data_IF_263014500269
#
_entry.id   IF_263014500269
#
_cell.length_a   1.000
_cell.length_b   1.000
_cell.length_c   1.000
_cell.angle_alpha   90.00
_cell.angle_beta   90.00
_cell.angle_gamma   90.00
#
_symmetry.space_group_name_H-M   'P 1'
#
loop_
_entity.id
_entity.type
_entity.pdbx_description
1 polymer ?
#
# COMPACT_ATOMS: atom_id res chain seq x y z
N UNK A 1 -12.91 -3.45 30.52
CA UNK A 1 -14.44 -2.94 30.52
C UNK A 1 -15.20 -2.71 28.86
N UNK A 2 -16.34 -2.20 29.31
CA UNK A 2 -17.32 -2.44 27.85
C UNK A 2 -17.53 -1.19 27.53
N UNK A 3 -17.10 -0.98 25.97
CA UNK A 3 -16.85 0.65 25.82
C UNK A 3 -18.07 0.89 24.67
N UNK A 4 -18.83 1.91 24.87
CA UNK A 4 -19.56 2.22 23.62
C UNK A 4 -18.76 3.30 22.83
N UNK A 5 -19.06 2.90 21.70
CA UNK A 5 -18.60 4.24 20.52
C UNK A 5 -19.84 4.68 19.59
N UNK A 6 -19.84 5.74 19.72
CA UNK A 6 -20.42 6.74 19.01
C UNK A 6 -19.94 7.74 18.42
N UNK A 7 -20.54 8.30 16.92
CA UNK A 7 -19.79 8.71 16.12
C UNK A 7 -20.87 9.83 15.11
N UNK A 8 -20.80 11.32 14.98
CA UNK A 8 -21.25 12.14 14.39
C UNK A 8 -20.03 12.90 13.06
N UNK A 9 -20.78 12.96 12.11
CA UNK A 9 -20.27 14.01 10.82
C UNK A 9 -20.53 15.61 11.36
N UNK A 10 -19.75 16.16 11.84
CA UNK A 10 -19.71 17.61 11.24
C UNK A 10 -20.45 18.39 10.22
N UNK A 11 -20.93 17.79 9.79
CA UNK A 11 -21.04 18.57 8.12
C UNK A 11 -22.98 17.87 8.29
N UNK A 12 -23.46 16.96 8.56
CA UNK A 12 -24.42 16.66 8.09
C UNK A 12 -25.37 16.06 9.85
N UNK A 13 -26.41 16.87 9.87
CA UNK A 13 -27.58 16.57 10.19
C UNK A 13 -28.72 15.93 9.09
N UNK A 14 -28.27 15.14 8.26
CA UNK A 14 -29.36 14.86 7.12
C UNK A 14 -29.22 13.24 7.90
N UNK A 15 -28.24 12.57 8.75
CA UNK A 15 -28.68 11.10 8.78
C UNK A 15 -29.36 11.29 10.85
N UNK A 16 -30.50 10.84 10.07
CA UNK A 16 -31.51 10.93 11.48
C UNK A 16 -30.82 10.52 13.25
N UNK A 17 -29.46 10.42 12.86
CA UNK A 17 -29.47 9.73 14.13
C UNK A 17 -28.13 10.62 15.12
N UNK A 18 -28.78 11.02 15.48
CA UNK A 18 -28.11 11.96 16.77
C UNK A 18 -26.98 11.79 17.80
N UNK A 19 -26.42 11.86 18.54
CA UNK A 19 -25.56 11.22 19.27
C UNK A 19 -26.20 10.70 20.67
N UNK A 20 -27.42 11.72 21.16
CA UNK A 20 -28.37 11.12 21.85
C UNK A 20 -28.95 9.38 21.34
N UNK A 21 -29.52 9.63 19.95
CA UNK A 21 -30.09 8.36 19.93
C UNK A 21 -29.45 7.35 19.83
N UNK A 22 -27.86 7.26 19.38
CA UNK A 22 -26.87 6.39 19.24
C UNK A 22 -26.86 5.99 20.54
N UNK A 23 -26.39 7.19 21.68
CA UNK A 23 -26.55 6.21 23.18
C UNK A 23 -27.40 5.60 24.27
N UNK A 24 -28.81 6.56 24.03
CA UNK A 24 -29.37 6.20 23.92
C UNK A 24 -30.03 4.09 23.46
N UNK A 25 -29.60 4.11 22.10
CA UNK A 25 -29.65 2.61 22.04
C UNK A 25 -28.83 1.79 22.33
N UNK A 26 -27.70 2.16 22.70
CA UNK A 26 -26.64 1.37 22.59
C UNK A 26 -26.95 1.14 24.85
N UNK A 27 -27.37 2.16 25.86
CA UNK A 27 -27.76 2.09 26.83
C UNK A 27 -29.30 0.91 26.55
N UNK A 28 -30.16 0.98 26.12
CA UNK A 28 -31.16 0.47 26.32
C UNK A 28 -30.96 -1.43 25.73
N UNK A 29 -29.79 -1.38 25.18
CA UNK A 29 -28.97 -3.05 24.52
C UNK A 29 -28.77 -2.76 25.29
N UNK A 30 -27.35 -2.52 25.99
CA UNK A 30 -27.25 -2.92 27.27
C UNK A 30 -27.51 -3.58 28.40
N UNK A 31 -29.19 -2.84 28.79
CA UNK A 31 -29.69 -2.54 29.68
C UNK A 31 -30.71 -4.18 29.88
N UNK A 32 -31.02 -4.42 28.33
CA UNK A 32 -31.68 -5.53 28.08
C UNK A 32 -30.66 -6.72 28.42
N UNK A 33 -29.60 -7.14 27.64
CA UNK A 33 -28.81 -7.52 28.05
C UNK A 33 -27.40 -8.23 29.24
N UNK A 34 -27.75 -6.96 30.10
CA UNK A 34 -27.24 -6.92 31.63
C UNK A 34 -25.72 -7.00 31.70
N UNK A 35 -25.32 -6.10 30.30
CA UNK A 35 -23.97 -5.54 29.85
C UNK A 35 -23.52 -4.40 30.93
N UNK A 36 -22.99 -4.14 31.69
CA UNK A 36 -22.33 -2.95 32.27
C UNK A 36 -21.24 -2.50 31.30
N UNK A 37 -22.09 -0.87 30.98
CA UNK A 37 -21.15 -0.35 30.32
C UNK A 37 -20.28 1.11 31.05
N UNK A 38 -19.24 0.66 30.81
CA UNK A 38 -18.34 1.38 31.22
C UNK A 38 -17.68 3.03 31.35
N UNK A 39 -17.56 2.89 29.94
CA UNK A 39 -17.76 4.66 28.96
C UNK A 39 -18.26 4.36 27.37
N UNK A 40 -18.69 5.45 27.63
CA UNK A 40 -18.89 5.78 26.28
C UNK A 40 -17.97 7.30 25.25
N UNK A 41 -17.25 6.63 24.52
CA UNK A 41 -16.23 7.38 23.78
C UNK A 41 -17.13 7.99 22.71
N UNK A 42 -17.73 9.25 22.07
CA UNK A 42 -17.76 10.08 21.41
C UNK A 42 -16.71 10.88 20.44
N UNK A 43 -16.89 10.02 19.25
CA UNK A 43 -16.46 10.95 18.11
C UNK A 43 -17.06 11.85 17.12
N UNK A 44 -16.48 12.66 16.68
CA UNK A 44 -16.60 13.86 15.96
C UNK A 44 -16.07 13.79 14.92
N UNK A 45 -16.35 13.81 13.60
CA UNK A 45 -15.94 14.10 12.61
C UNK A 45 -15.91 14.99 12.14
N UNK A 46 -15.08 16.47 11.71
CA UNK A 46 -14.81 17.20 11.24
C UNK A 46 -14.33 17.86 9.66
N UNK A 47 -14.36 15.88 9.10
CA UNK A 47 -13.97 16.09 7.38
C UNK A 47 -12.74 16.57 7.02
N UNK A 48 -12.23 17.48 7.65
CA UNK A 48 -10.47 18.07 7.39
C UNK A 48 -9.54 17.82 8.14
N UNK A 49 -9.88 16.96 9.85
CA UNK A 49 -8.76 17.10 10.30
C UNK A 49 -8.49 15.68 10.42
N UNK A 50 -7.37 14.83 10.46
CA UNK A 50 -6.76 12.98 11.07
C UNK A 50 -6.99 13.15 12.08
N UNK A 51 -7.08 14.07 12.95
CA UNK A 51 -7.84 13.61 14.42
C UNK A 51 -8.58 12.77 15.12
N UNK A 52 -8.58 11.71 15.34
CA UNK A 52 -9.52 10.56 15.89
C UNK A 52 -9.09 10.40 17.22
N UNK A 53 -9.17 11.47 18.36
CA UNK A 53 -9.01 11.42 19.47
C UNK A 53 -9.91 10.44 20.58
N UNK A 54 -11.42 10.16 20.18
CA UNK A 54 -11.91 9.09 20.30
C UNK A 54 -11.29 7.28 19.85
N UNK A 55 -10.95 7.55 18.86
CA UNK A 55 -10.64 6.21 18.38
C UNK A 55 -8.99 5.57 18.89
N UNK A 56 -8.41 7.20 18.96
CA UNK A 56 -6.96 7.00 19.75
C UNK A 56 -7.17 6.31 20.84
N UNK A 57 -7.89 7.06 21.81
CA UNK A 57 -8.70 6.44 23.09
C UNK A 57 -8.63 5.40 23.54
N UNK A 58 -9.73 4.60 22.88
CA UNK A 58 -10.00 3.21 22.57
C UNK A 58 -8.87 2.55 22.29
N UNK A 59 -7.88 2.83 21.50
CA UNK A 59 -6.76 1.85 20.96
C UNK A 59 -5.51 2.02 22.20
N UNK A 60 -5.51 2.83 23.17
CA UNK A 60 -4.86 3.05 24.02
C UNK A 60 -5.44 2.30 25.39
N UNK A 61 -6.91 1.89 25.57
CA UNK A 61 -7.34 1.38 26.75
C UNK A 61 -7.19 0.12 25.97
N UNK A 62 -7.17 -0.56 24.76
CA UNK A 62 -7.16 -1.56 24.35
C UNK A 62 -5.91 -1.95 24.60
N UNK A 63 -4.63 -1.37 24.20
CA UNK A 63 -3.26 -1.85 24.31
C UNK A 63 -2.63 -1.84 25.44
N UNK A 64 -3.62 -0.95 26.73
CA UNK A 64 -3.61 -1.27 27.98
C UNK A 64 -3.79 -3.40 28.64
N UNK A 65 -5.00 -4.05 27.82
CA UNK A 65 -5.47 -4.44 28.14
C UNK A 65 -7.02 -4.73 28.94
N UNK A 66 -7.86 -2.87 28.76
CA UNK A 66 -8.57 -2.90 29.41
C UNK A 66 -10.25 -3.41 29.22
N UNK A 67 -9.91 -3.34 27.90
CA UNK A 67 -11.55 -3.43 26.66
C UNK A 67 -11.69 -4.62 26.84
N UNK A 68 -12.84 -5.22 26.94
CA UNK A 68 -13.35 -6.50 26.88
C UNK A 68 -14.50 -6.36 25.94
N UNK A 69 -15.57 -5.39 25.55
CA UNK A 69 -15.97 -5.40 24.24
C UNK A 69 -16.37 -3.82 23.53
N UNK A 70 -16.78 -3.74 22.49
CA UNK A 70 -16.88 -2.48 21.61
C UNK A 70 -18.28 -2.30 21.16
N UNK A 71 -19.13 -1.72 22.35
CA UNK A 71 -20.55 -1.71 21.95
C UNK A 71 -20.56 -0.37 20.75
N UNK A 72 -21.34 -0.94 19.42
CA UNK A 72 -21.79 0.38 18.51
C UNK A 72 -23.10 0.18 18.54
N UNK A 73 -23.79 1.28 17.80
CA UNK A 73 -25.39 1.23 17.52
C UNK A 73 -25.51 0.69 15.55
N UNK A 74 -24.13 0.62 14.91
CA UNK A 74 -24.12 0.13 13.69
C UNK A 74 -22.97 0.45 13.36
N UNK A 75 -22.21 -1.15 12.46
CA UNK A 75 -20.50 -1.38 12.23
C UNK A 75 -20.19 -0.20 11.25
N UNK A 76 -20.93 0.73 10.74
CA UNK A 76 -20.25 1.87 9.78
C UNK A 76 -19.59 2.79 10.48
N UNK A 77 -20.05 3.05 12.17
CA UNK A 77 -19.80 3.57 12.70
C UNK A 77 -18.09 3.24 13.38
N UNK A 78 -17.67 2.54 13.26
CA UNK A 78 -16.54 2.32 13.72
C UNK A 78 -15.31 2.12 12.21
N UNK A 79 -16.19 2.95 11.26
CA UNK A 79 -15.57 2.92 9.45
C UNK A 79 -15.60 4.03 9.37
N UNK A 80 -14.78 5.00 8.93
CA UNK A 80 -14.59 6.00 7.49
C UNK A 80 -14.76 5.56 6.72
N UNK A 81 -14.49 4.55 5.99
CA UNK A 81 -14.07 3.76 4.64
C UNK A 81 -14.45 2.15 5.21
N UNK A 82 -15.02 1.46 3.93
CA UNK A 82 -15.29 0.04 4.21
C UNK A 82 -14.21 -0.86 4.72
N UNK A 83 -12.80 -0.18 4.01
CA UNK A 83 -11.60 -1.00 4.03
C UNK A 83 -10.57 -0.48 5.34
N UNK A 84 -10.81 0.63 6.09
CA UNK A 84 -10.51 1.12 7.48
C UNK A 84 -10.92 0.39 8.34
N UNK A 85 -12.25 0.38 8.58
CA UNK A 85 -13.24 -0.25 9.43
C UNK A 85 -12.94 -2.21 9.56
N UNK A 86 -12.90 -2.30 8.39
CA UNK A 86 -12.55 -4.07 8.43
C UNK A 86 -11.03 -4.54 8.81
N UNK A 87 -9.84 -3.21 8.84
CA UNK A 87 -8.44 -3.24 9.41
C UNK A 87 -8.62 -2.95 10.81
N UNK A 88 -9.86 -2.16 11.53
CA UNK A 88 -10.07 -1.81 12.85
C UNK A 88 -10.64 -2.82 13.79
N UNK A 89 -11.57 -3.34 12.65
CA UNK A 89 -12.11 -5.03 13.07
C UNK A 89 -11.24 -6.14 13.21
N UNK A 90 -10.40 -5.90 12.39
CA UNK A 90 -9.27 -7.05 12.54
C UNK A 90 -8.58 -7.02 13.67
N UNK A 91 -7.83 -5.37 14.49
CA UNK A 91 -7.40 -5.19 15.02
C UNK A 91 -8.03 -5.49 16.73
N UNK A 92 -9.48 -5.32 16.62
CA UNK A 92 -10.49 -5.24 18.01
C UNK A 92 -10.22 -7.24 18.12
N UNK A 93 -10.33 -8.17 16.81
CA UNK A 93 -10.25 -9.49 16.75
C UNK A 93 -9.11 -9.71 17.52
N UNK A 94 -7.38 -9.09 16.54
CA UNK A 94 -6.18 -9.32 17.21
C UNK A 94 -6.01 -8.91 18.93
N UNK A 95 -6.91 -8.51 19.48
CA UNK A 95 -6.63 -8.20 20.43
C UNK A 95 -7.85 -8.77 21.64
N UNK A 96 -8.76 -9.77 21.44
CA UNK A 96 -9.43 -9.99 22.24
C UNK A 96 -11.06 -9.37 22.25
N UNK A 97 -10.83 -8.43 21.84
CA UNK A 97 -12.15 -7.85 21.79
C UNK A 97 -13.44 -7.60 21.14
N UNK A 98 -14.35 -8.29 22.03
CA UNK A 98 -16.01 -8.34 21.18
C UNK A 98 -15.93 -7.28 20.56
N UNK A 99 -17.01 -7.18 19.65
CA UNK A 99 -17.66 -6.14 19.31
C UNK A 99 -19.00 -7.04 19.06
N UNK A 100 -19.86 -5.52 19.38
CA UNK A 100 -21.42 -5.60 19.35
C UNK A 100 -22.29 -4.83 18.50
N UNK A 101 -22.76 -5.27 17.70
CA UNK A 101 -23.59 -3.98 16.80
C UNK A 101 -24.86 -4.03 16.91
N UNK A 102 -25.85 -3.22 17.67
CA UNK A 102 -27.17 -3.28 18.10
C UNK A 102 -28.40 -3.28 17.20
N UNK A 103 -27.90 -2.81 15.71
CA UNK A 103 -29.23 -2.61 14.49
C UNK A 103 -28.52 -3.78 14.23
N UNK A 104 -27.40 -4.21 13.31
CA UNK A 104 -27.50 -5.54 12.53
C UNK A 104 -27.18 -6.71 13.20
N UNK A 105 -27.94 -6.75 14.89
CA UNK A 105 -27.45 -8.34 15.62
C UNK A 105 -26.84 -8.70 15.46
N UNK A 106 -25.31 -7.86 15.56
CA UNK A 106 -24.09 -8.73 15.00
C UNK A 106 -23.08 -9.06 16.73
N UNK A 107 -22.95 -9.94 17.42
CA UNK A 107 -22.21 -9.91 18.68
C UNK A 107 -21.55 -11.46 18.64
N UNK A 108 -19.89 -11.26 18.46
CA UNK A 108 -18.88 -11.58 18.15
C UNK A 108 -18.35 -12.71 19.28
N UNK A 109 -19.37 -12.90 20.59
CA UNK A 109 -18.86 -13.34 21.84
C UNK A 109 -19.98 -14.75 20.94
N UNK A 110 -20.63 -15.01 19.91
CA UNK A 110 -21.71 -15.61 19.35
C UNK A 110 -21.07 -16.26 18.05
N UNK A 111 -20.90 -17.69 17.96
CA UNK A 111 -20.47 -18.16 16.59
C UNK A 111 -20.91 -18.19 15.65
N UNK A 112 -22.13 -17.43 15.98
CA UNK A 112 -22.85 -17.13 14.30
C UNK A 112 -21.78 -15.24 13.93
N UNK A 113 -22.02 -14.59 15.33
CA UNK A 113 -21.10 -13.15 15.23
C UNK A 113 -20.07 -13.40 14.62
N UNK A 114 -19.27 -14.10 15.51
CA UNK A 114 -18.02 -14.75 14.82
C UNK A 114 -17.86 -14.86 13.42
N UNK A 115 -18.56 -15.90 12.86
CA UNK A 115 -18.57 -16.12 11.46
C UNK A 115 -18.90 -15.11 10.62
N UNK A 116 -19.60 -14.30 10.49
CA UNK A 116 -20.20 -13.06 9.76
C UNK A 116 -19.01 -12.49 10.10
N UNK A 117 -18.42 -11.87 10.79
CA UNK A 117 -17.10 -11.13 10.85
C UNK A 117 -16.12 -11.91 10.12
N UNK A 118 -15.98 -13.15 10.22
CA UNK A 118 -14.70 -13.83 9.14
C UNK A 118 -15.23 -13.67 8.05
N UNK A 119 -16.34 -13.95 7.43
CA UNK A 119 -16.74 -13.64 6.13
C UNK A 119 -16.67 -12.48 5.71
N UNK A 120 -16.33 -11.17 6.54
CA UNK A 120 -16.58 -9.60 6.16
C UNK A 120 -14.84 -9.68 5.90
N UNK A 121 -14.36 -10.12 6.68
CA UNK A 121 -12.66 -10.23 6.93
C UNK A 121 -12.24 -10.54 5.58
N UNK A 122 -12.81 -11.97 5.41
CA UNK A 122 -12.33 -12.59 4.03
C UNK A 122 -12.83 -12.26 2.39
N UNK A 123 -13.79 -11.18 3.06
CA UNK A 123 -14.26 -10.39 1.34
C UNK A 123 -13.74 -9.19 1.39
N UNK A 124 -12.79 -8.58 2.33
CA UNK A 124 -12.12 -7.35 2.28
C UNK A 124 -10.82 -8.14 1.10
N UNK A 125 -10.23 -8.67 1.95
CA UNK A 125 -8.24 -9.98 1.68
C UNK A 125 -9.14 -10.24 -0.17
N UNK A 126 -10.06 -10.78 -0.50
CA UNK A 126 -10.05 -10.97 -1.80
C UNK A 126 -10.62 -9.60 -2.83
N UNK A 127 -11.15 -8.04 -2.38
CA UNK A 127 -10.98 -7.22 -2.92
C UNK A 127 -9.79 -6.84 -3.16
N UNK A 128 -8.80 -7.04 -1.91
CA UNK A 128 -7.61 -6.49 -2.23
C UNK A 128 -6.80 -7.33 -3.85
N UNK A 129 -6.94 -8.37 -3.56
CA UNK A 129 -6.41 -9.36 -4.58
C UNK A 129 -7.11 -9.29 -5.49
N UNK A 130 -8.25 -8.72 -5.73
CA UNK A 130 -8.72 -8.71 -7.12
C UNK A 130 -7.91 -7.44 -7.80
N UNK A 131 -7.65 -7.04 -6.57
CA UNK A 131 -7.12 -4.71 -7.34
C UNK A 131 -5.41 -5.57 -7.37
N UNK A 132 -4.88 -5.96 -6.89
CA UNK A 132 -3.24 -6.36 -7.25
C UNK A 132 -3.52 -7.50 -8.56
N UNK A 133 -4.61 -8.45 -8.99
CA UNK A 133 -4.67 -8.60 -10.05
C UNK A 133 -4.54 -7.81 -11.20
N UNK A 134 -5.59 -6.98 -11.07
CA UNK A 134 -6.03 -6.02 -12.20
C UNK A 134 -4.83 -5.00 -12.62
N UNK A 135 -3.95 -4.88 -11.12
CA UNK A 135 -2.98 -3.85 -11.50
C UNK A 135 -1.99 -4.91 -12.06
N UNK A 136 -1.53 -6.12 -11.95
CA UNK A 136 -0.92 -6.80 -12.79
C UNK A 136 -1.48 -7.03 -14.20
N UNK A 137 -2.22 -7.97 -14.13
CA UNK A 137 -2.93 -7.59 -15.83
C UNK A 137 -2.76 -6.05 -16.48
N UNK A 138 -2.86 -4.95 -16.03
CA UNK A 138 -2.73 -4.17 -16.69
C UNK A 138 -1.01 -3.74 -16.75
N UNK A 139 -0.45 -4.36 -15.82
CA UNK A 139 1.70 -4.05 -15.92
C UNK A 139 1.67 -5.02 -17.68
N UNK A 140 1.20 -6.48 -17.25
CA UNK A 140 1.38 -7.56 -18.71
C UNK A 140 0.62 -6.98 -19.80
N UNK A 141 -0.44 -6.45 -19.97
CA UNK A 141 -0.70 -6.08 -21.22
C UNK A 141 0.14 -4.64 -21.75
N UNK A 142 0.16 -3.62 -20.65
CA UNK A 142 1.12 -2.55 -21.31
C UNK A 142 2.42 -3.74 -21.73
N UNK A 143 3.39 -4.24 -21.25
CA UNK A 143 4.37 -5.21 -21.33
C UNK A 143 4.27 -5.44 -22.96
N UNK A 144 3.06 -6.37 -23.43
CA UNK A 144 2.94 -6.92 -24.11
C UNK A 144 2.53 -6.05 -25.54
N UNK A 145 2.33 -4.35 -25.27
CA UNK A 145 2.55 -3.77 -26.35
C UNK A 145 3.42 -2.66 -25.96
N UNK A 146 4.52 -3.49 -25.50
CA UNK A 146 6.00 -3.37 -25.89
C UNK A 146 5.93 -1.31 -25.10
N UNK A 147 5.14 -1.15 -24.33
CA UNK A 147 5.34 0.45 -23.52
C UNK A 147 5.57 -0.04 -22.32
N UNK A 148 6.36 0.27 -22.14
CA UNK A 148 7.49 0.48 -20.48
C UNK A 148 6.61 0.87 -19.52
N UNK A 149 5.82 0.30 -18.59
CA UNK A 149 5.27 0.32 -17.57
C UNK A 149 5.51 1.37 -16.49
N UNK A 150 6.42 1.96 -15.71
CA UNK A 150 7.21 1.86 -14.62
C UNK A 150 8.50 1.19 -14.38
N UNK A 151 9.51 2.50 -14.46
CA UNK A 151 10.31 1.60 -14.00
C UNK A 151 11.82 2.73 -14.63
N UNK A 152 13.30 2.45 -13.89
CA UNK A 152 14.22 3.28 -14.72
C UNK A 152 14.66 2.99 -15.86
N UNK A 153 13.77 3.91 -16.67
CA UNK A 153 14.06 4.11 -18.16
C UNK A 153 15.86 3.45 -18.30
N UNK A 154 16.35 2.72 -18.93
CA UNK A 154 17.58 2.44 -19.39
C UNK A 154 18.48 3.05 -20.18
N UNK A 155 19.54 3.38 -19.52
CA UNK A 155 20.51 5.05 -20.27
C UNK A 155 20.75 4.21 -21.59
N UNK A 156 20.40 5.26 -22.42
CA UNK A 156 20.71 5.32 -23.74
C UNK A 156 18.82 4.83 -24.18
N UNK A 157 17.66 5.54 -23.85
CA UNK A 157 16.69 5.49 -24.04
C UNK A 157 16.25 6.44 -23.49
N UNK A 158 14.67 7.28 -23.94
CA UNK A 158 14.15 8.02 -23.35
C UNK A 158 12.83 7.97 -23.21
N UNK A 159 11.75 8.26 -22.57
CA UNK A 159 10.06 8.23 -22.79
C UNK A 159 9.65 9.43 -23.91
N UNK A 160 8.98 9.09 -25.16
CA UNK A 160 8.43 10.05 -25.71
C UNK A 160 6.58 9.42 -25.54
N UNK A 161 5.89 10.02 -25.07
CA UNK A 161 4.36 9.64 -24.63
C UNK A 161 4.62 8.81 -24.16
N UNK A 162 4.02 7.89 -24.62
CA UNK A 162 4.14 5.94 -23.91
C UNK A 162 5.18 5.04 -24.51
N UNK A 163 5.67 5.45 -25.31
CA UNK A 163 6.87 4.96 -25.50
C UNK A 163 8.04 4.77 -25.44
N UNK A 164 9.00 4.07 -25.53
CA UNK A 164 10.37 4.45 -25.35
C UNK A 164 11.40 4.12 -26.97
N UNK A 165 11.73 5.40 -27.21
CA UNK A 165 12.47 5.56 -27.85
C UNK A 165 14.58 6.00 -27.72
N UNK A 166 15.03 5.79 -28.99
CA UNK A 166 15.87 5.55 -28.67
C UNK A 166 16.72 7.23 -28.53
N UNK A 167 17.74 7.43 -27.14
CA UNK A 167 17.95 8.71 -26.66
C UNK A 167 19.70 8.94 -27.69
N UNK A 168 19.58 9.55 -29.11
CA UNK A 168 20.73 10.10 -30.11
C UNK A 168 22.10 9.69 -29.20
N UNK A 169 21.97 10.68 -28.44
CA UNK A 169 23.47 10.63 -28.02
C UNK A 169 23.61 9.32 -27.31
N UNK A 170 22.93 9.41 -25.81
CA UNK A 170 23.46 8.37 -25.01
C UNK A 170 23.31 6.51 -25.81
N UNK A 171 22.70 6.49 -26.52
CA UNK A 171 22.67 5.15 -27.34
C UNK A 171 24.03 5.13 -28.31
N UNK A 172 24.49 5.87 -28.27
CA UNK A 172 25.98 5.68 -28.83
C UNK A 172 27.00 5.46 -27.98
N UNK A 173 26.90 6.40 -26.65
CA UNK A 173 27.94 5.65 -25.65
C UNK A 173 27.40 4.58 -24.99
N UNK A 174 26.34 3.67 -25.33
CA UNK A 174 25.81 2.31 -25.03
C UNK A 174 26.94 1.47 -25.91
N UNK A 175 26.37 1.90 -26.87
CA UNK A 175 27.26 1.12 -28.18
C UNK A 175 29.16 1.17 -28.17
N UNK A 176 29.35 2.13 -27.81
CA UNK A 176 30.95 2.21 -27.69
C UNK A 176 31.06 1.15 -26.14
N UNK A 177 30.62 1.36 -25.09
CA UNK A 177 31.01 0.40 -23.98
C UNK A 177 30.62 -0.73 -24.75
N UNK A 178 29.63 -1.54 -25.33
CA UNK A 178 29.63 -2.81 -25.25
C UNK A 178 30.86 -3.47 -26.78
N UNK A 179 31.37 -2.39 -27.45
CA UNK A 179 32.06 -2.47 -28.63
C UNK A 179 33.61 -2.88 -28.08
N UNK A 180 33.91 -1.80 -26.83
CA UNK A 180 35.40 -1.77 -26.46
C UNK A 180 35.29 -2.65 -25.30
N UNK A 181 34.42 -3.28 -24.74
CA UNK A 181 34.13 -4.06 -24.03
C UNK A 181 34.70 -4.53 -24.46
N UNK A 182 33.97 -5.52 -25.40
CA UNK A 182 34.15 -6.95 -26.47
C UNK A 182 35.77 -6.61 -26.98
N UNK A 183 36.39 -5.66 -27.22
CA UNK A 183 37.64 -5.66 -28.05
C UNK A 183 38.71 -6.14 -26.84
N UNK A 184 38.16 -5.72 -25.39
CA UNK A 184 39.32 -5.47 -24.15
C UNK A 184 39.19 -7.18 -23.77
N UNK A 185 38.39 -8.01 -23.93
CA UNK A 185 38.10 -8.87 -23.51
C UNK A 185 38.72 -9.70 -25.01
N UNK A 186 38.82 -9.49 -25.88
CA UNK A 186 39.25 -10.33 -27.16
C UNK A 186 40.70 -10.34 -27.14
N UNK A 187 41.04 -9.32 -26.46
CA UNK A 187 42.89 -9.02 -25.93
C UNK A 187 43.24 -9.80 -24.62
N UNK A 188 42.53 -10.54 -24.27
CA UNK A 188 43.04 -11.49 -23.26
C UNK A 188 42.56 -10.50 -21.85
N UNK A 189 42.34 -9.42 -21.46
CA UNK A 189 42.33 -8.78 -20.55
C UNK A 189 40.87 -9.61 -18.96
N UNK A 190 41.50 -9.49 -18.56
CA UNK A 190 40.67 -10.20 -17.04
C UNK A 190 39.19 -9.10 -17.53
N UNK A 191 38.02 -9.58 -16.89
CA UNK A 191 37.14 -8.43 -16.28
C UNK A 191 37.16 -7.26 -15.39
N UNK A 192 38.16 -7.33 -14.79
CA UNK A 192 38.02 -6.22 -13.60
C UNK A 192 39.41 -4.82 -14.48
N UNK A 193 40.02 -5.48 -15.09
CA UNK A 193 40.60 -4.69 -15.95
C UNK A 193 40.23 -4.29 -17.04
N UNK A 194 39.00 -4.95 -18.00
CA UNK A 194 38.38 -4.35 -18.67
C UNK A 194 37.33 -3.17 -18.43
N UNK A 195 37.16 -3.73 -17.13
CA UNK A 195 36.70 -2.40 -16.89
C UNK A 195 36.99 -1.18 -16.54
N UNK A 196 38.36 -1.19 -16.18
CA UNK A 196 39.13 -0.02 -15.56
C UNK A 196 39.34 0.78 -16.77
N UNK A 197 39.86 -0.09 -17.47
CA UNK A 197 40.60 0.81 -19.22
C UNK A 197 39.33 1.18 -19.86
N UNK A 198 38.07 0.85 -19.97
CA UNK A 198 36.83 1.12 -20.38
C UNK A 198 36.45 2.52 -19.70
N UNK A 199 36.39 2.40 -17.96
CA UNK A 199 35.97 3.70 -17.61
C UNK A 199 36.70 4.70 -17.80
N UNK A 200 38.11 4.55 -17.94
CA UNK A 200 39.23 5.52 -18.47
C UNK A 200 38.80 6.41 -19.62
N UNK A 201 38.63 4.96 -21.00
CA UNK A 201 38.37 6.02 -21.94
C UNK A 201 36.88 6.29 -21.73
N UNK A 202 35.67 6.06 -21.03
CA UNK A 202 34.58 6.95 -20.65
C UNK A 202 35.37 8.45 -20.55
N UNK A 203 36.13 8.88 -19.57
CA UNK A 203 35.85 9.91 -19.39
C UNK A 203 37.08 10.73 -19.92
N UNK A 204 38.02 10.06 -20.74
CA UNK A 204 38.85 10.63 -21.74
C UNK A 204 37.92 11.43 -23.02
N UNK A 205 36.60 11.02 -23.13
CA UNK A 205 36.14 11.58 -24.26
C UNK A 205 35.20 12.21 -23.54
N UNK A 206 34.52 12.55 -22.53
CA UNK A 206 33.64 13.02 -21.86
C UNK A 206 32.57 13.02 -21.72
N UNK A 207 32.23 11.50 -21.66
CA UNK A 207 31.45 10.91 -21.32
C UNK A 207 30.89 10.71 -20.41
N UNK A 208 29.44 10.96 -20.39
CA UNK A 208 28.63 11.29 -18.50
C UNK A 208 27.53 10.10 -18.65
N UNK A 209 27.72 9.86 -17.56
CA UNK A 209 25.93 8.98 -17.14
C UNK A 209 24.85 9.82 -16.72
N UNK A 210 24.10 10.15 -17.21
CA UNK A 210 23.22 11.17 -16.65
C UNK A 210 23.75 12.43 -16.02
N UNK A 211 24.74 12.89 -16.97
CA UNK A 211 25.22 14.00 -16.33
C UNK A 211 26.28 14.13 -15.03
N UNK A 212 26.59 12.92 -15.22
CA UNK A 212 27.98 12.23 -13.92
C UNK A 212 28.93 11.69 -14.14
N UNK A 213 30.08 11.23 -13.94
CA UNK A 213 31.08 10.22 -14.30
C UNK A 213 30.68 8.97 -14.27
N UNK A 214 30.78 8.29 -15.19
CA UNK A 214 31.22 6.67 -14.98
C UNK A 214 31.52 6.25 -14.12
N UNK A 215 30.50 5.43 -13.32
CA UNK A 215 31.21 3.92 -12.33
C UNK A 215 31.01 3.26 -12.70
N UNK A 216 32.17 2.28 -11.97
CA UNK A 216 31.98 0.97 -12.40
C UNK A 216 30.80 0.27 -12.36
N UNK A 217 29.81 0.62 -11.57
CA UNK A 217 28.49 0.33 -10.83
C UNK A 217 27.64 0.65 -12.33
N UNK A 218 27.63 1.46 -13.13
CA UNK A 218 26.93 1.90 -14.16
C UNK A 218 27.02 1.58 -15.45
N UNK A 219 28.66 1.34 -15.63
CA UNK A 219 29.23 0.39 -16.64
C UNK A 219 28.83 -1.46 -16.22
N UNK A 220 29.01 -2.40 -15.01
CA UNK A 220 28.41 -2.78 -14.78
C UNK A 220 27.02 -3.37 -14.94
N UNK A 221 25.87 -2.13 -14.95
CA UNK A 221 24.60 -2.27 -15.32
C UNK A 221 24.22 -2.66 -16.51
N UNK A 222 25.07 -1.46 -17.33
CA UNK A 222 25.06 -1.39 -18.65
C UNK A 222 24.98 -2.78 -19.31
N UNK A 223 26.56 -3.32 -18.69
CA UNK A 223 26.54 -4.83 -19.54
C UNK A 223 25.95 -5.98 -19.46
N UNK A 224 25.60 -5.85 -17.93
CA UNK A 224 24.48 -6.86 -17.77
C UNK A 224 23.32 -7.00 -17.79
N UNK A 225 22.73 -6.06 -18.00
CA UNK A 225 21.23 -5.72 -18.38
C UNK A 225 20.71 -6.27 -19.96
N UNK A 226 19.89 -7.47 -19.82
CA UNK A 226 19.36 -7.97 -20.80
C UNK A 226 18.32 -7.34 -21.71
N UNK A 227 17.88 -5.92 -21.28
CA UNK A 227 17.09 -4.98 -22.01
C UNK A 227 17.77 -4.18 -23.33
N UNK A 228 19.17 -4.50 -23.02
CA UNK A 228 20.01 -4.15 -24.43
C UNK A 228 20.22 -5.47 -25.44
N UNK A 229 19.73 -6.70 -25.23
CA UNK A 229 19.89 -7.87 -25.80
C UNK A 229 18.42 -7.95 -26.58
N UNK A 230 17.52 -7.16 -26.44
CA UNK A 230 16.01 -6.95 -26.82
C UNK A 230 15.16 -7.98 -26.07
N UNK A 231 15.32 -8.48 -24.56
CA UNK A 231 14.93 -9.07 -24.06
C UNK A 231 14.62 -7.70 -22.63
N UNK A 232 13.13 -7.95 -22.71
CA UNK A 232 12.20 -7.58 -21.67
C UNK A 232 11.89 -8.16 -20.45
N UNK A 233 12.44 -8.24 -19.27
CA UNK A 233 11.99 -8.67 -18.30
C UNK A 233 11.22 -7.90 -17.18
N UNK A 234 10.11 -8.62 -16.93
CA UNK A 234 8.96 -7.48 -15.66
C UNK A 234 10.30 -7.98 -14.17
N UNK A 235 10.23 -6.81 -14.37
CA UNK A 235 11.07 -6.08 -12.81
C UNK A 235 12.06 -5.50 -12.73
N UNK A 236 12.95 -5.38 -14.44
CA UNK A 236 14.22 -5.02 -14.17
C UNK A 236 14.34 -3.55 -14.14
#
# INVERSE_FOLDING_TARGET
>A
MNIGLIRVSSIGQKDNTSLSNQKKMINDYCSVYSIELDEIIEEVYTGTTSDRDGLNHLKSLIENGDVESVVVMKLDRLMRSFSEGVVFIKYLFDNDVKIISVLEKIDTSTTSGRFFMNVLLSLNEMERDTIVERMNSGKIRKFENHKKVNGRISFGYKKYEDNLILDKQDSKIVQYIYKRYLELRKRGHSKTKSMRILRKSLMSKNYTYKGSEFTSHNIRYILSNSFYTGVMTNGS
#
